data_IF_489360729453
#
_entry.id   IF_489360729453
#
_cell.length_a   1.000
_cell.length_b   1.000
_cell.length_c   1.000
_cell.angle_alpha   90.00
_cell.angle_beta   90.00
_cell.angle_gamma   90.00
#
_symmetry.space_group_name_H-M   'P 1'
#
loop_
_entity.id
_entity.type
_entity.pdbx_description
1 polymer ?
#
# COMPACT_ATOMS: atom_id res chain seq x y z
N UNK A 1 -3.65 30.64 16.26
CA UNK A 1 -3.64 29.74 15.52
C UNK A 1 -4.40 30.13 14.02
N UNK A 2 -3.70 29.06 12.79
CA UNK A 2 -4.29 29.71 11.71
C UNK A 2 -5.25 28.52 11.25
N UNK A 3 -6.41 29.46 10.77
CA UNK A 3 -7.27 28.05 10.15
C UNK A 3 -6.68 27.61 8.49
N UNK A 4 -7.51 26.29 8.31
CA UNK A 4 -6.53 26.06 7.14
C UNK A 4 -7.59 26.42 6.25
N UNK A 5 -7.21 26.96 5.20
CA UNK A 5 -7.91 27.54 3.72
C UNK A 5 -8.70 26.28 3.20
N UNK A 6 -9.68 26.53 2.47
CA UNK A 6 -10.22 25.57 1.47
C UNK A 6 -9.81 25.78 0.46
N UNK A 7 -9.42 24.26 -0.18
CA UNK A 7 -9.08 23.96 -1.66
C UNK A 7 -10.06 24.58 -2.68
N UNK A 8 -9.15 25.16 -3.66
CA UNK A 8 -10.26 25.74 -4.93
C UNK A 8 -11.37 25.04 -5.46
N UNK A 9 -11.33 23.32 -5.30
CA UNK A 9 -12.23 22.78 -5.80
C UNK A 9 -12.99 22.30 -4.46
N UNK A 10 -13.41 22.83 -3.17
CA UNK A 10 -13.64 22.15 -2.11
C UNK A 10 -15.66 21.71 -2.13
N UNK A 11 -15.94 22.06 -2.95
CA UNK A 11 -17.20 21.54 -3.46
C UNK A 11 -17.49 20.33 -4.38
N UNK A 12 -16.53 20.28 -4.99
CA UNK A 12 -16.41 18.84 -5.92
C UNK A 12 -15.81 17.87 -4.82
N UNK A 13 -14.27 18.17 -4.11
CA UNK A 13 -14.46 17.70 -3.36
C UNK A 13 -14.86 17.00 -2.31
N UNK A 14 -16.05 17.61 -1.11
CA UNK A 14 -17.29 17.33 -0.53
C UNK A 14 -17.98 16.36 -0.84
N UNK A 15 -18.43 16.99 -2.12
CA UNK A 15 -19.07 15.97 -3.41
C UNK A 15 -19.31 14.60 -3.77
N UNK A 16 -17.36 14.26 -3.82
CA UNK A 16 -16.64 12.91 -3.68
C UNK A 16 -16.69 12.45 -2.91
N UNK A 17 -16.16 12.75 -1.29
CA UNK A 17 -16.49 12.66 0.45
C UNK A 17 -17.99 11.77 0.40
N UNK A 18 -19.09 12.75 0.40
CA UNK A 18 -20.17 12.44 0.30
C UNK A 18 -20.99 11.18 -0.58
N UNK A 19 -19.90 11.13 -1.85
CA UNK A 19 -20.36 9.52 -2.95
C UNK A 19 -19.95 8.82 -2.53
N UNK A 20 -18.91 8.91 -1.41
CA UNK A 20 -18.92 7.72 -1.01
C UNK A 20 -19.44 6.71 0.41
N UNK A 21 -20.37 7.62 0.71
CA UNK A 21 -21.54 7.33 1.78
C UNK A 21 -20.95 6.38 3.02
N UNK A 22 -19.35 7.41 3.33
CA UNK A 22 -18.66 6.54 4.46
C UNK A 22 -18.54 7.22 5.35
N UNK A 23 -18.95 8.77 5.72
CA UNK A 23 -19.33 9.55 6.78
C UNK A 23 -19.92 8.56 7.84
N UNK A 24 -20.12 9.16 9.05
CA UNK A 24 -21.51 8.79 9.87
C UNK A 24 -21.35 7.33 10.43
N UNK A 25 -20.16 6.65 9.23
CA UNK A 25 -20.46 5.23 9.35
C UNK A 25 -20.10 4.24 10.96
N UNK A 26 -20.73 3.45 11.08
CA UNK A 26 -19.64 2.39 12.32
C UNK A 26 -18.32 2.81 12.00
N UNK A 27 -17.88 2.55 13.19
CA UNK A 27 -16.05 1.60 12.93
C UNK A 27 -15.78 0.44 12.03
N UNK A 28 -14.81 -0.14 11.43
CA UNK A 28 -14.48 -1.46 10.93
C UNK A 28 -13.17 -1.84 10.92
N UNK A 29 -13.18 -3.01 11.24
CA UNK A 29 -11.64 -3.73 11.45
C UNK A 29 -10.90 -3.73 10.16
N UNK A 30 -11.28 -3.29 9.49
CA UNK A 30 -10.78 -3.16 7.84
C UNK A 30 -9.60 -2.14 7.77
N UNK A 31 -10.36 -0.75 8.52
CA UNK A 31 -9.64 0.35 8.65
C UNK A 31 -9.02 0.68 9.97
N UNK A 32 -9.24 -0.37 10.97
CA UNK A 32 -9.03 -0.01 12.57
C UNK A 32 -7.16 -0.94 12.34
N UNK A 33 -7.11 -1.73 11.42
CA UNK A 33 -5.76 -2.31 11.39
C UNK A 33 -4.59 -1.18 10.68
N UNK A 34 -5.41 0.03 9.99
CA UNK A 34 -4.31 0.99 9.45
C UNK A 34 -3.78 1.72 10.48
N UNK A 35 -4.59 2.03 10.97
CA UNK A 35 -4.36 3.05 12.36
C UNK A 35 -3.20 2.29 12.95
N UNK A 36 -3.41 0.88 13.93
CA UNK A 36 -2.48 0.11 14.50
C UNK A 36 -1.23 -0.31 13.94
N UNK A 37 -1.38 -0.63 12.77
CA UNK A 37 -0.20 -0.88 12.05
C UNK A 37 0.76 0.79 11.90
N UNK A 38 0.00 1.53 11.71
CA UNK A 38 0.79 2.97 11.92
C UNK A 38 1.46 3.25 13.04
N UNK A 39 0.55 3.04 14.33
CA UNK A 39 1.33 3.49 15.63
C UNK A 39 2.29 2.75 15.69
N UNK A 40 2.22 1.35 15.44
CA UNK A 40 3.17 0.54 15.61
C UNK A 40 4.84 0.51 14.64
N UNK A 41 4.54 0.53 13.98
CA UNK A 41 5.75 0.87 12.53
C UNK A 41 6.38 2.52 12.93
N UNK A 42 5.68 3.14 13.10
CA UNK A 42 6.17 4.70 13.32
C UNK A 42 6.47 5.04 14.85
N UNK A 43 5.83 4.20 15.90
CA UNK A 43 6.35 4.11 17.52
C UNK A 43 5.66 5.43 17.59
N UNK A 44 4.28 5.83 16.92
CA UNK A 44 3.81 6.97 17.54
C UNK A 44 2.49 6.75 18.49
N UNK A 45 1.82 7.21 19.44
CA UNK A 45 0.84 6.74 20.19
C UNK A 45 -0.60 6.91 19.55
N UNK A 46 -0.76 7.73 18.88
CA UNK A 46 -1.95 8.26 17.57
C UNK A 46 -1.73 8.24 16.50
N UNK A 47 -2.60 7.56 16.01
CA UNK A 47 -2.69 7.15 14.86
C UNK A 47 -4.28 7.39 14.57
N UNK A 48 -4.94 7.57 13.34
CA UNK A 48 -6.05 8.19 12.39
C UNK A 48 -6.07 8.42 11.25
N UNK A 49 -7.64 7.48 11.26
CA UNK A 49 -7.70 7.24 9.54
C UNK A 49 -8.68 8.94 9.70
N UNK A 50 -8.40 9.94 9.05
CA UNK A 50 -9.22 11.40 9.21
C UNK A 50 -9.98 11.91 8.11
N UNK A 51 -11.05 12.23 8.07
CA UNK A 51 -11.79 12.36 7.04
C UNK A 51 -12.18 14.19 7.26
N UNK A 52 -12.03 14.75 6.04
CA UNK A 52 -12.22 16.60 5.98
C UNK A 52 -13.51 16.18 5.50
N UNK A 53 -14.70 16.55 6.53
CA UNK A 53 -16.11 17.22 5.86
C UNK A 53 -16.12 18.86 5.71
N UNK A 54 -17.90 19.34 5.63
CA UNK A 54 -17.47 20.90 5.54
C UNK A 54 -17.35 21.37 6.46
N UNK A 55 -17.43 20.92 7.91
CA UNK A 55 -17.12 21.74 9.07
C UNK A 55 -16.72 21.10 9.89
N UNK A 56 -16.45 19.31 10.03
CA UNK A 56 -15.77 18.85 10.79
C UNK A 56 -14.43 17.74 9.95
N UNK A 57 -13.44 17.27 11.04
CA UNK A 57 -12.67 16.17 10.96
C UNK A 57 -13.60 14.87 11.16
N UNK A 58 -14.05 14.27 10.76
CA UNK A 58 -14.34 12.54 10.97
C UNK A 58 -13.50 11.63 11.15
N UNK A 59 -13.43 10.83 11.91
CA UNK A 59 -12.50 9.68 11.86
C UNK A 59 -12.86 8.43 11.84
N UNK A 60 -12.93 7.74 10.78
CA UNK A 60 -13.27 6.26 10.18
C UNK A 60 -12.96 5.44 10.95
N UNK A 61 -11.14 5.75 11.28
CA UNK A 61 -10.53 4.83 12.38
C UNK A 61 -9.98 5.88 13.44
N UNK A 62 -9.45 5.18 14.21
CA UNK A 62 -8.54 5.64 15.84
C UNK A 62 -7.89 4.94 16.46
N UNK A 63 -6.61 5.12 16.88
CA UNK A 63 -5.76 4.55 17.59
C UNK A 63 -5.51 5.16 18.73
N UNK A 64 -5.63 5.23 19.74
CA UNK A 64 -4.74 6.52 20.97
C UNK A 64 -5.33 7.56 20.92
N UNK A 65 -6.46 7.42 20.22
CA UNK A 65 -7.03 8.95 20.53
C UNK A 65 -8.27 8.70 21.38
N UNK A 66 -8.97 9.99 22.29
CA UNK A 66 -10.43 9.64 22.93
C UNK A 66 -11.30 10.90 21.67
N UNK A 67 -11.71 10.34 20.70
CA UNK A 67 -13.10 11.27 20.27
C UNK A 67 -13.27 10.19 18.91
N UNK A 68 -14.10 11.02 18.11
CA UNK A 68 -15.11 10.83 17.21
C UNK A 68 -14.71 11.33 15.75
N UNK A 69 -14.68 13.00 16.18
CA UNK A 69 -14.46 14.13 15.50
C UNK A 69 -13.86 15.35 15.84
N UNK A 70 -13.43 15.87 15.23
CA UNK A 70 -12.87 17.44 16.08
C UNK A 70 -13.78 18.51 14.85
N UNK A 71 -13.76 19.61 14.83
CA UNK A 71 -14.24 21.14 14.40
C UNK A 71 -12.63 21.12 13.12
N UNK A 72 -13.34 21.60 11.73
CA UNK A 72 -12.30 21.54 10.83
C UNK A 72 -11.23 22.32 11.09
N UNK A 73 -11.84 23.91 11.95
CA UNK A 73 -10.95 24.82 11.94
C UNK A 73 -9.97 24.96 12.65
N UNK A 74 -9.82 23.59 14.22
CA UNK A 74 -9.08 23.50 14.55
C UNK A 74 -8.18 22.15 13.79
N UNK A 75 -8.02 21.49 12.90
CA UNK A 75 -7.66 20.26 12.14
C UNK A 75 -6.51 21.01 11.84
N UNK A 76 -5.20 19.50 12.08
CA UNK A 76 -4.14 19.44 10.98
C UNK A 76 -4.28 18.56 9.99
N UNK A 77 -5.33 17.85 9.62
CA UNK A 77 -6.02 17.32 8.52
C UNK A 77 -6.39 18.36 7.64
N UNK A 78 -7.23 19.41 7.93
CA UNK A 78 -7.74 20.49 7.07
C UNK A 78 -6.36 21.05 6.40
N UNK A 79 -5.14 21.35 7.20
CA UNK A 79 -4.01 21.82 6.43
C UNK A 79 -3.50 20.87 5.53
N UNK A 80 -3.17 19.28 5.81
CA UNK A 80 -2.52 18.63 5.28
C UNK A 80 -3.39 18.61 3.23
N UNK A 81 -4.32 18.33 3.65
CA UNK A 81 -5.50 18.15 2.03
C UNK A 81 -5.32 19.32 0.71
N UNK A 82 -4.39 20.07 1.63
CA UNK A 82 -4.25 21.56 0.49
C UNK A 82 -2.73 21.08 -0.39
N UNK A 83 -2.23 20.32 0.22
CA UNK A 83 -0.42 19.61 -0.57
C UNK A 83 -1.38 18.14 -1.46
N UNK A 84 -0.03 17.75 -1.74
CA UNK A 84 -0.16 16.37 -2.51
C UNK A 84 0.92 15.54 -1.61
N UNK A 85 2.44 15.77 -0.90
CA UNK A 85 2.45 15.24 -0.45
C UNK A 85 2.20 15.21 1.56
N UNK A 86 3.33 14.35 2.05
CA UNK A 86 3.28 14.33 3.46
C UNK A 86 3.55 15.59 4.35
N UNK A 87 2.33 15.70 4.92
CA UNK A 87 2.47 17.16 5.37
C UNK A 87 2.90 16.83 6.94
N UNK A 88 4.17 17.17 7.38
CA UNK A 88 4.61 17.01 8.08
C UNK A 88 4.96 18.37 9.11
N UNK A 89 4.63 18.35 10.41
CA UNK A 89 4.54 19.36 11.65
C UNK A 89 5.60 18.93 13.01
N UNK A 90 6.77 19.18 12.65
CA UNK A 90 7.93 18.76 13.48
C UNK A 90 7.62 18.85 15.00
N UNK A 91 7.21 19.85 15.17
CA UNK A 91 6.85 20.91 16.21
C UNK A 91 5.66 21.83 16.28
N UNK A 92 4.39 21.62 16.60
CA UNK A 92 3.84 21.98 16.78
C UNK A 92 3.62 23.63 17.52
N UNK A 93 3.74 23.36 19.05
CA UNK A 93 4.40 24.41 19.72
C UNK A 93 5.21 25.50 19.24
N UNK A 94 5.83 25.13 18.23
CA UNK A 94 6.49 26.17 17.38
C UNK A 94 6.43 26.68 15.89
N UNK A 95 5.12 25.87 15.76
CA UNK A 95 4.46 26.22 14.69
C UNK A 95 3.46 27.58 14.50
N UNK A 96 3.96 28.32 14.00
CA UNK A 96 3.16 29.58 13.45
C UNK A 96 1.32 29.14 13.31
N UNK A 97 1.13 27.99 12.83
CA UNK A 97 -0.49 27.71 12.69
C UNK A 97 -1.16 26.86 13.46
N UNK A 98 0.05 26.28 14.04
CA UNK A 98 -0.75 25.25 15.22
C UNK A 98 -0.50 25.73 16.76
N UNK A 99 0.40 27.07 16.86
CA UNK A 99 1.02 27.14 18.59
C UNK A 99 -0.12 27.42 19.62
N UNK A 100 -1.41 27.56 18.76
CA UNK A 100 -2.32 28.53 19.87
C UNK A 100 -3.62 27.48 19.45
N UNK A 101 -3.35 26.34 18.68
CA UNK A 101 -4.21 25.45 18.55
C UNK A 101 -5.02 24.69 20.24
N UNK A 102 -6.37 24.92 20.33
CA UNK A 102 -6.72 23.76 21.19
C UNK A 102 -6.04 22.56 21.43
N UNK A 103 -5.75 21.52 20.47
CA UNK A 103 -5.23 20.29 20.36
C UNK A 103 -3.72 20.26 20.71
N UNK A 104 -2.88 21.31 20.59
CA UNK A 104 -2.00 21.42 21.07
C UNK A 104 -1.54 21.77 22.17
N UNK A 105 -2.15 23.05 23.20
CA UNK A 105 -2.33 23.34 24.28
C UNK A 105 -2.87 22.56 25.32
N UNK A 106 -4.02 21.87 25.11
CA UNK A 106 -4.84 21.03 26.01
C UNK A 106 -4.61 19.96 25.50
N UNK A 107 -5.17 19.00 25.93
CA UNK A 107 -5.05 17.32 25.74
C UNK A 107 -5.44 17.37 24.30
N UNK A 108 -4.86 16.62 23.42
CA UNK A 108 -4.22 15.60 23.58
C UNK A 108 -2.51 16.03 23.73
N UNK A 109 -2.01 17.26 23.67
CA UNK A 109 -1.14 18.28 23.67
C UNK A 109 0.13 17.84 22.22
N UNK A 110 -0.73 17.90 21.59
CA UNK A 110 0.00 17.36 20.34
C UNK A 110 1.28 18.28 19.71
N UNK A 111 1.99 17.65 19.81
CA UNK A 111 3.75 18.34 19.60
C UNK A 111 4.36 17.76 18.20
N UNK A 112 4.03 16.51 17.70
CA UNK A 112 4.12 16.30 16.18
C UNK A 112 2.82 16.01 15.42
N UNK A 113 3.37 16.33 13.99
CA UNK A 113 1.87 15.35 13.34
C UNK A 113 2.16 15.23 12.13
N UNK A 114 2.25 14.20 11.40
CA UNK A 114 2.45 13.75 10.08
C UNK A 114 1.37 12.98 9.61
N UNK A 115 0.53 13.74 8.15
CA UNK A 115 -0.79 13.45 7.69
C UNK A 115 -0.36 13.19 6.25
N UNK A 116 -0.82 12.03 5.37
CA UNK A 116 -0.34 11.65 4.19
C UNK A 116 -2.25 11.63 3.57
N UNK A 117 -2.03 12.35 2.63
CA UNK A 117 -3.54 12.99 1.87
C UNK A 117 -3.96 11.12 1.52
N UNK A 118 -5.51 11.01 1.80
CA UNK A 118 -6.06 9.97 0.75
C UNK A 118 -6.77 10.65 -0.22
N UNK A 119 -5.81 9.97 -1.68
CA UNK A 119 -6.32 10.84 -3.03
C UNK A 119 -7.26 9.45 -3.13
N UNK A 120 -8.93 10.10 -3.87
CA UNK A 120 -10.21 9.75 -4.30
C UNK A 120 -8.92 9.27 -6.08
N UNK A 121 -9.62 8.33 -6.86
CA UNK A 121 -9.24 8.08 -8.38
C UNK A 121 -9.54 9.68 -9.26
N UNK A 122 -10.47 10.41 -8.68
CA UNK A 122 -10.76 11.74 -9.32
C UNK A 122 -9.91 13.10 -8.58
N UNK A 123 -8.76 12.32 -8.20
CA UNK A 123 -7.70 13.45 -7.48
C UNK A 123 -8.05 14.29 -6.52
N UNK A 124 -9.31 13.85 -5.75
CA UNK A 124 -9.97 14.68 -4.76
C UNK A 124 -9.28 13.95 -3.28
N UNK A 125 -8.90 14.93 -2.58
CA UNK A 125 -8.23 14.53 -1.44
C UNK A 125 -9.28 14.47 -0.26
N UNK A 126 -9.69 13.45 0.36
CA UNK A 126 -10.62 13.23 0.96
C UNK A 126 -10.39 13.24 2.45
N UNK A 127 -9.56 13.05 2.98
CA UNK A 127 -8.89 13.23 4.18
C UNK A 127 -7.66 13.13 4.25
N UNK A 128 -6.90 12.25 5.56
CA UNK A 128 -5.47 12.28 5.61
C UNK A 128 -5.34 10.27 6.57
N UNK A 129 -4.76 9.40 5.86
CA UNK A 129 -4.18 9.05 7.16
C UNK A 129 -3.03 9.99 8.00
N UNK A 130 -3.24 9.83 9.38
CA UNK A 130 -2.33 10.28 10.24
C UNK A 130 -1.27 10.13 11.36
N UNK A 131 -0.59 10.10 11.91
CA UNK A 131 0.63 10.02 12.58
C UNK A 131 0.73 11.73 13.75
N UNK A 132 0.45 11.20 15.17
CA UNK A 132 0.17 11.77 16.28
C UNK A 132 1.30 11.87 17.51
N UNK A 133 1.89 12.68 18.03
CA UNK A 133 2.50 13.11 19.28
C UNK A 133 2.86 13.70 19.89
N UNK A 134 2.91 13.57 21.31
CA UNK A 134 3.10 14.31 22.20
C UNK A 134 4.93 15.10 22.27
N UNK A 135 5.42 14.49 21.59
CA UNK A 135 7.03 14.81 21.34
C UNK A 135 7.47 14.97 19.90
N UNK A 136 8.38 16.30 19.60
CA UNK A 136 8.69 16.72 19.16
C UNK A 136 9.22 15.15 17.81
N UNK A 137 9.35 15.14 16.75
CA UNK A 137 9.55 13.98 15.40
C UNK A 137 10.02 14.45 13.96
N UNK A 138 10.72 13.94 13.40
CA UNK A 138 11.17 13.93 12.01
C UNK A 138 11.14 12.85 11.36
N UNK A 139 9.79 12.23 10.10
CA UNK A 139 10.19 11.01 9.47
C UNK A 139 11.75 11.63 8.44
N UNK A 140 12.14 10.51 8.08
CA UNK A 140 13.01 9.76 7.07
C UNK A 140 11.93 9.71 5.88
N UNK A 141 12.58 10.20 4.59
CA UNK A 141 11.72 10.10 3.23
C UNK A 141 11.28 8.66 2.94
N UNK A 142 12.24 7.84 3.45
CA UNK A 142 11.28 6.45 3.35
C UNK A 142 10.04 6.18 4.46
N UNK A 143 9.99 6.71 5.51
CA UNK A 143 9.12 6.54 6.76
C UNK A 143 7.51 7.61 5.85
N UNK A 144 8.22 8.76 5.17
CA UNK A 144 7.05 9.40 4.35
C UNK A 144 6.50 8.64 3.29
N UNK A 145 7.48 8.29 2.38
CA UNK A 145 7.05 6.86 1.48
C UNK A 145 6.04 5.79 2.73
N UNK A 146 6.42 4.76 3.28
CA UNK A 146 5.67 4.11 3.91
C UNK A 146 4.28 4.70 4.26
N UNK A 147 4.51 5.86 4.79
CA UNK A 147 3.21 6.87 5.12
C UNK A 147 2.38 7.15 3.59
N UNK A 148 2.60 7.11 2.83
CA UNK A 148 2.17 7.20 1.77
C UNK A 148 1.54 6.29 1.35
N UNK A 149 2.13 4.68 1.35
CA UNK A 149 1.43 3.68 1.16
C UNK A 149 0.53 2.88 1.48
N UNK A 150 1.25 3.28 3.10
CA UNK A 150 -0.62 2.93 3.81
C UNK A 150 -1.33 3.73 3.14
N UNK A 151 -1.65 5.06 3.52
CA UNK A 151 -2.78 6.16 2.72
C UNK A 151 -3.15 5.50 1.12
N UNK A 152 -2.85 5.02 0.63
CA UNK A 152 -3.01 4.23 -1.01
C UNK A 152 -3.80 2.99 -0.49
N UNK A 153 -3.01 2.31 0.40
CA UNK A 153 -4.32 0.77 1.29
C UNK A 153 -5.66 1.74 1.56
N UNK A 154 -5.88 2.27 2.27
CA UNK A 154 -6.69 3.36 3.32
C UNK A 154 -7.57 3.70 1.78
N UNK A 155 -7.25 4.01 0.95
CA UNK A 155 -8.27 4.50 -0.07
C UNK A 155 -8.48 3.60 -1.12
N UNK A 156 -7.76 2.46 -1.23
CA UNK A 156 -8.27 1.23 -1.53
C UNK A 156 -9.29 0.72 -0.92
N UNK A 157 -9.47 0.32 0.49
CA UNK A 157 -10.75 0.18 0.83
C UNK A 157 -12.05 0.62 1.14
N UNK A 158 -11.85 1.80 1.23
CA UNK A 158 -12.78 3.01 1.25
C UNK A 158 -13.58 3.11 -0.38
N UNK A 159 -12.49 2.51 -1.23
CA UNK A 159 -12.86 2.56 -2.93
C UNK A 159 -14.13 1.23 -2.94
N UNK A 160 -13.65 -0.16 -2.14
CA UNK A 160 -13.88 -1.05 -2.43
C UNK A 160 -15.09 -1.26 -1.78
N UNK A 161 -15.81 -0.53 -0.93
CA UNK A 161 -17.12 -0.55 0.14
C UNK A 161 -18.19 0.22 -1.30
N UNK A 162 -17.39 1.34 -1.89
CA UNK A 162 -18.76 1.95 -2.75
C UNK A 162 -18.66 1.21 -4.08
N UNK A 163 -17.76 0.02 -4.14
CA UNK A 163 -17.70 -0.83 -5.74
C UNK A 163 -18.82 -1.69 -5.07
N UNK A 164 -18.89 -2.25 -3.78
CA UNK A 164 -20.12 -3.39 -3.05
C UNK A 164 -21.22 -2.83 -3.62
N UNK A 165 -21.67 -1.71 -3.17
CA UNK A 165 -23.03 -1.06 -2.89
C UNK A 165 -23.70 -0.57 -4.35
N UNK A 166 -22.41 -0.43 -5.48
CA UNK A 166 -22.70 -0.09 -6.52
C UNK A 166 -22.65 -0.46 -8.16
N UNK A 167 -23.27 -2.20 -7.89
CA UNK A 167 -23.03 -3.00 -8.78
C UNK A 167 -21.02 -3.43 -9.12
N UNK A 168 -20.41 -4.71 -9.27
CA UNK A 168 -19.13 -5.13 -9.79
C UNK A 168 -18.56 -4.64 -10.53
N UNK A 169 -17.13 -4.15 -10.80
CA UNK A 169 -15.99 -4.99 -11.27
C UNK A 169 -15.45 -5.51 -10.24
N UNK A 170 -15.34 -6.85 -10.39
CA UNK A 170 -14.21 -8.21 -9.53
C UNK A 170 -13.16 -7.43 -9.26
N UNK A 171 -12.51 -6.60 -8.07
CA UNK A 171 -11.24 -6.44 -8.23
C UNK A 171 -11.00 -7.39 -7.20
N UNK A 172 -11.52 -8.90 -7.36
CA UNK A 172 -11.09 -10.16 -7.10
C UNK A 172 -9.33 -10.08 -7.44
N UNK A 173 -8.39 -9.47 -6.84
CA UNK A 173 -7.38 -10.51 -7.36
C UNK A 173 -7.05 -11.70 -8.57
N UNK A 174 -7.60 -11.54 -9.23
CA UNK A 174 -7.74 -12.85 -10.19
C UNK A 174 -6.60 -13.42 -10.22
N UNK A 175 -6.43 -14.33 -9.81
CA UNK A 175 -5.00 -15.23 -9.81
C UNK A 175 -5.23 -15.70 -11.53
N UNK A 176 -4.38 -15.15 -12.46
CA UNK A 176 -4.01 -15.47 -13.41
C UNK A 176 -3.08 -16.26 -13.29
N UNK A 177 -3.16 -17.56 -14.24
CA UNK A 177 -2.17 -18.46 -14.34
C UNK A 177 -0.65 -17.80 -14.85
N UNK A 178 0.46 -18.66 -15.06
CA UNK A 178 1.37 -18.25 -15.43
C UNK A 178 1.29 -17.95 -16.89
N UNK A 179 1.32 -18.87 -17.54
CA UNK A 179 1.08 -18.73 -19.15
C UNK A 179 -0.25 -17.69 -19.20
N UNK A 180 -1.14 -17.48 -18.97
CA UNK A 180 -1.84 -16.28 -18.77
C UNK A 180 -1.31 -14.91 -18.83
N UNK A 181 -0.34 -14.82 -17.92
CA UNK A 181 0.43 -13.77 -18.01
C UNK A 181 1.45 -13.37 -19.12
N UNK A 182 1.55 -14.56 -19.17
CA UNK A 182 3.39 -14.55 -20.19
C UNK A 182 2.85 -14.15 -21.47
N UNK A 183 1.69 -14.91 -22.28
CA UNK A 183 0.64 -15.08 -22.94
C UNK A 183 0.32 -13.25 -23.88
N UNK A 184 0.02 -12.62 -22.40
CA UNK A 184 -0.01 -11.03 -22.89
C UNK A 184 1.23 -10.06 -22.76
N UNK A 185 2.52 -10.79 -22.59
CA UNK A 185 3.59 -9.93 -23.26
C UNK A 185 3.88 -9.79 -24.28
N UNK A 186 4.29 -8.15 -24.47
CA UNK A 186 4.57 -7.79 -26.18
C UNK A 186 5.60 -8.54 -26.65
N UNK A 187 6.43 -9.19 -27.24
CA UNK A 187 7.09 -9.88 -28.16
C UNK A 187 8.06 -9.23 -28.71
N UNK A 188 8.35 -7.99 -28.33
CA UNK A 188 9.32 -6.58 -28.68
C UNK A 188 10.33 -6.81 -27.22
N UNK A 189 11.71 -6.57 -28.05
CA UNK A 189 13.06 -6.55 -27.73
C UNK A 189 12.82 -5.92 -26.28
N UNK A 190 13.43 -6.46 -25.01
CA UNK A 190 13.61 -5.20 -24.18
C UNK A 190 13.37 -5.22 -22.81
N UNK A 191 11.79 -6.12 -22.65
CA UNK A 191 10.95 -6.37 -21.67
C UNK A 191 11.79 -6.53 -20.66
N UNK A 192 11.66 -6.22 -18.92
CA UNK A 192 11.86 -7.11 -17.91
C UNK A 192 10.77 -7.35 -17.41
N UNK A 193 10.93 -9.00 -16.47
CA UNK A 193 9.81 -9.23 -16.08
C UNK A 193 10.75 -9.55 -14.14
N UNK A 194 9.78 -9.20 -13.37
CA UNK A 194 10.23 -9.34 -12.28
C UNK A 194 9.05 -10.35 -11.40
N UNK A 195 9.64 -11.37 -10.61
CA UNK A 195 8.68 -12.49 -9.96
C UNK A 195 9.27 -12.36 -8.84
N UNK A 196 8.05 -12.00 -8.07
CA UNK A 196 8.03 -11.87 -6.82
C UNK A 196 7.76 -12.95 -5.84
N UNK A 197 8.16 -13.68 -5.02
CA UNK A 197 7.46 -14.85 -3.78
C UNK A 197 7.75 -14.60 -2.87
N UNK A 198 6.56 -14.51 -2.29
CA UNK A 198 6.35 -14.08 -1.14
C UNK A 198 5.87 -15.88 -0.33
N UNK A 199 6.79 -16.31 0.20
CA UNK A 199 6.59 -17.26 1.18
C UNK A 199 5.23 -17.08 2.16
N UNK A 200 4.79 -18.54 2.18
CA UNK A 200 4.03 -18.69 3.62
C UNK A 200 2.88 -17.54 3.82
N UNK A 201 2.46 -16.89 2.82
CA UNK A 201 1.16 -16.28 2.91
C UNK A 201 -0.21 -17.11 3.10
N UNK A 202 -0.49 -18.43 2.78
CA UNK A 202 -1.96 -19.59 3.27
C UNK A 202 -1.42 -19.86 4.24
N UNK A 203 -0.36 -20.04 4.79
CA UNK A 203 -0.50 -21.11 6.18
C UNK A 203 -1.25 -20.39 7.10
N UNK A 204 -1.84 -19.08 7.36
CA UNK A 204 -2.37 -18.37 8.25
C UNK A 204 -3.94 -17.89 7.96
N UNK A 205 -4.58 -19.07 7.10
CA UNK A 205 -5.70 -19.14 7.13
C UNK A 205 -6.12 -20.41 7.84
N UNK A 206 -6.26 -19.84 9.02
CA UNK A 206 -7.15 -21.09 10.11
C UNK A 206 -7.71 -20.29 11.23
N UNK A 207 -8.07 -18.62 11.65
CA UNK A 207 -8.75 -18.32 12.32
C UNK A 207 -9.22 -17.20 11.78
N UNK A 208 -11.17 -17.50 11.26
CA UNK A 208 -11.45 -15.84 10.85
C UNK A 208 -11.84 -14.91 11.73
N UNK A 209 -11.11 -13.64 11.04
CA UNK A 209 -11.52 -12.28 11.42
C UNK A 209 -10.71 -11.62 10.61
N UNK A 210 -11.58 -10.83 9.67
CA UNK A 210 -11.15 -9.49 9.02
C UNK A 210 -9.66 -9.28 8.73
N UNK A 211 -8.64 -10.22 8.26
CA UNK A 211 -7.50 -9.32 8.07
C UNK A 211 -7.36 -9.06 6.06
N UNK A 212 -6.74 -8.03 5.91
CA UNK A 212 -6.20 -7.99 4.28
C UNK A 212 -5.21 -9.10 4.60
N UNK A 213 -5.56 -9.90 3.52
CA UNK A 213 -4.27 -10.62 2.91
C UNK A 213 -3.26 -10.13 2.82
N UNK A 214 -1.89 -10.72 2.47
CA UNK A 214 -0.47 -10.23 2.82
C UNK A 214 -0.54 -10.31 1.18
N UNK A 215 -1.09 -11.01 0.47
CA UNK A 215 -0.95 -10.74 -1.26
C UNK A 215 -2.17 -9.42 -1.32
N UNK A 216 -2.81 -8.87 -0.74
CA UNK A 216 -3.16 -7.46 -1.08
C UNK A 216 -2.59 -6.51 -0.44
N UNK A 217 -2.30 -6.54 0.78
CA UNK A 217 -0.78 -5.38 0.78
C UNK A 217 0.17 -5.72 -0.18
N UNK A 218 0.98 -6.36 -0.53
CA UNK A 218 1.72 -6.69 -1.55
C UNK A 218 1.70 -6.33 -3.17
N UNK A 219 0.49 -6.46 -3.51
CA UNK A 219 -0.06 -6.02 -4.94
C UNK A 219 -0.44 -4.45 -4.90
N UNK A 220 -0.32 -4.02 -3.95
CA UNK A 220 -0.99 -2.40 -3.66
C UNK A 220 0.22 -1.66 -3.72
N UNK A 221 1.44 -2.55 -2.89
CA UNK A 221 2.89 -2.27 -2.94
C UNK A 221 3.89 -2.29 -4.28
N UNK A 222 3.32 -2.89 -4.60
CA UNK A 222 3.42 -3.13 -6.03
C UNK A 222 3.05 -2.22 -7.24
N UNK A 223 2.03 -2.25 -7.07
CA UNK A 223 1.55 -0.35 -7.76
C UNK A 223 2.39 0.74 -7.53
N UNK A 224 2.30 0.50 -5.82
CA UNK A 224 3.33 2.18 -5.55
C UNK A 224 4.63 2.35 -6.28
N UNK A 225 4.70 1.09 -6.36
CA UNK A 225 6.75 0.99 -6.69
C UNK A 225 6.81 0.45 -8.32
N UNK A 226 6.05 0.28 -8.75
CA UNK A 226 6.13 0.32 -10.08
C UNK A 226 5.28 1.54 -10.98
N UNK A 227 4.73 2.02 -11.16
CA UNK A 227 3.84 2.61 -11.44
C UNK A 227 3.03 2.75 -13.06
N UNK A 228 4.64 2.61 -13.59
CA UNK A 228 4.86 2.61 -15.02
C UNK A 228 5.07 1.22 -15.55
N UNK A 229 4.69 0.25 -14.63
CA UNK A 229 4.68 -1.24 -15.42
C UNK A 229 3.89 -1.53 -16.15
N UNK A 230 4.00 -1.99 -17.05
CA UNK A 230 2.88 -2.63 -18.27
C UNK A 230 1.73 -3.28 -17.98
N UNK A 231 2.25 -3.98 -17.15
CA UNK A 231 1.07 -4.78 -16.38
C UNK A 231 1.73 -5.39 -14.74
N UNK A 232 0.96 -6.09 -13.85
CA UNK A 232 1.16 -5.97 -12.34
C UNK A 232 -0.36 -7.21 -12.11
N UNK A 233 0.61 -8.19 -11.90
CA UNK A 233 -0.30 -9.92 -11.73
C UNK A 233 0.29 -10.38 -10.12
N UNK A 234 -0.81 -10.80 -9.53
CA UNK A 234 -0.78 -12.19 -8.79
C UNK A 234 -1.15 -13.30 -9.67
N UNK A 235 0.03 -14.02 -9.74
CA UNK A 235 0.30 -15.31 -10.45
C UNK A 235 0.11 -16.72 -9.50
N UNK A 236 -1.07 -17.61 -9.92
CA UNK A 236 -0.92 -18.83 -9.35
C UNK A 236 -1.13 -18.14 -7.61
N UNK A 237 0.12 -19.14 -6.79
CA UNK A 237 -0.81 -18.86 -5.17
C UNK A 237 0.47 -18.43 -4.60
N UNK A 238 1.40 -17.70 -4.71
CA UNK A 238 2.60 -17.26 -3.88
C UNK A 238 3.34 -16.35 -4.55
N UNK A 239 3.00 -16.13 -6.23
CA UNK A 239 3.81 -15.48 -6.78
C UNK A 239 3.16 -14.06 -7.58
N UNK A 240 3.73 -13.10 -7.61
CA UNK A 240 3.93 -11.60 -7.90
C UNK A 240 4.58 -11.63 -9.74
N UNK A 241 3.73 -11.30 -10.63
CA UNK A 241 4.85 -10.75 -11.12
C UNK A 241 4.60 -9.04 -11.88
N UNK A 242 5.52 -8.65 -12.43
CA UNK A 242 6.06 -7.47 -12.64
C UNK A 242 6.17 -7.02 -14.38
N UNK A 243 5.82 -6.54 -14.96
CA UNK A 243 6.65 -6.53 -15.99
C UNK A 243 6.41 -4.93 -16.45
N UNK A 244 8.08 -4.94 -16.80
CA UNK A 244 8.78 -3.24 -17.38
C UNK A 244 8.76 -3.40 -18.70
N UNK A 245 8.64 -2.04 -19.10
CA UNK A 245 8.44 -1.72 -20.27
C UNK A 245 10.44 -1.27 -20.85
N UNK A 246 10.75 -1.81 -21.98
CA UNK A 246 11.56 -1.44 -22.55
C UNK A 246 12.76 0.11 -22.30
N UNK A 247 14.01 -0.09 -21.74
CA UNK A 247 14.84 0.81 -21.51
C UNK A 247 14.14 1.92 -20.82
N UNK A 248 13.68 1.69 -19.60
CA UNK A 248 13.32 2.66 -18.90
C UNK A 248 14.31 3.06 -18.18
N UNK A 249 14.71 4.25 -17.71
CA UNK A 249 15.70 5.11 -16.79
C UNK A 249 14.90 5.03 -15.40
N UNK A 250 14.67 3.88 -15.19
CA UNK A 250 13.58 3.33 -13.61
C UNK A 250 14.89 3.08 -12.85
N UNK A 251 15.41 3.24 -11.77
CA UNK A 251 16.28 2.54 -10.89
C UNK A 251 15.52 1.29 -10.30
N UNK A 252 15.18 0.48 -11.00
CA UNK A 252 15.01 -0.30 -10.27
C UNK A 252 15.20 -1.44 -8.95
N UNK A 253 16.61 -1.56 -9.00
CA UNK A 253 17.55 -1.88 -7.51
C UNK A 253 16.97 -1.54 -6.56
N UNK A 254 16.86 0.13 -6.27
CA UNK A 254 16.74 0.89 -5.55
C UNK A 254 15.01 0.49 -5.27
N UNK A 255 14.36 0.42 -6.20
CA UNK A 255 12.41 0.54 -6.35
C UNK A 255 12.38 -1.24 -5.53
N UNK A 256 12.62 -2.15 -5.81
CA UNK A 256 12.63 -3.27 -5.47
C UNK A 256 13.86 -3.30 -3.83
N UNK A 257 14.83 -2.71 -3.50
CA UNK A 257 14.97 -2.89 -2.22
C UNK A 257 13.80 -2.09 -1.29
N UNK A 258 13.72 -1.01 -1.95
CA UNK A 258 12.36 -0.51 -0.84
C UNK A 258 11.08 -0.60 -1.00
N UNK A 259 10.83 -1.89 -1.89
CA UNK A 259 9.32 -2.35 -1.98
C UNK A 259 9.66 -3.44 -1.17
N UNK A 260 10.94 -4.43 -0.78
CA UNK A 260 11.10 -5.73 -0.19
C UNK A 260 11.37 -5.05 1.58
N UNK A 261 11.95 -3.82 1.76
CA UNK A 261 12.08 -3.51 3.26
C UNK A 261 10.68 -3.00 3.46
N UNK A 262 9.44 -2.23 2.78
CA UNK A 262 8.47 -1.78 3.19
C UNK A 262 7.52 -3.07 3.34
N UNK A 263 7.60 -4.23 2.30
CA UNK A 263 6.75 -5.28 2.27
C UNK A 263 7.54 -6.23 3.86
N UNK A 264 8.52 -6.50 4.10
CA UNK A 264 8.52 -7.15 5.37
C UNK A 264 7.99 -6.07 6.24
N UNK A 265 8.22 -4.82 6.57
CA UNK A 265 7.44 -4.10 7.89
C UNK A 265 6.15 -4.27 7.43
N UNK A 266 5.11 -4.32 6.44
CA UNK A 266 3.73 -4.09 6.58
C UNK A 266 2.88 -5.81 7.00
N UNK A 267 3.90 -6.47 6.19
CA UNK A 267 3.20 -8.25 5.95
C UNK A 267 3.78 -8.67 7.65
N UNK A 268 4.76 -8.26 7.99
CA UNK A 268 5.09 -8.50 9.25
C UNK A 268 4.03 -8.26 10.54
N UNK A 269 3.36 -7.18 10.58
CA UNK A 269 2.46 -6.62 11.16
C UNK A 269 0.99 -7.30 11.36
N UNK A 270 0.69 -7.28 9.78
CA UNK A 270 -0.39 -7.90 9.06
C UNK A 270 -0.74 -9.47 9.88
N UNK A 271 0.35 -9.95 9.40
CA UNK A 271 0.49 -11.83 9.38
C UNK A 271 0.82 -12.06 11.41
N UNK A 272 1.72 -11.37 11.84
CA UNK A 272 2.17 -11.74 13.70
C UNK A 272 3.60 -12.61 12.86
N UNK A 273 4.04 -12.79 11.69
CA UNK A 273 4.96 -13.48 11.52
C UNK A 273 6.53 -12.93 11.40
N UNK A 274 7.44 -12.80 12.29
CA UNK A 274 8.69 -12.04 11.75
C UNK A 274 9.53 -12.04 10.64
N UNK A 275 9.37 -13.00 9.93
CA UNK A 275 9.92 -13.48 8.60
C UNK A 275 9.68 -13.34 7.54
N UNK A 276 8.49 -12.52 7.30
CA UNK A 276 8.02 -12.22 5.48
C UNK A 276 9.40 -11.36 4.73
N UNK A 277 9.55 -12.31 4.01
CA UNK A 277 10.65 -11.38 2.68
C UNK A 277 10.26 -12.12 1.62
N UNK A 278 9.79 -10.79 0.90
CA UNK A 278 9.83 -11.38 -0.37
C UNK A 278 10.90 -11.87 -1.06
N UNK A 279 11.08 -12.91 -2.18
CA UNK A 279 12.01 -12.92 -2.64
C UNK A 279 11.95 -12.19 -4.18
N UNK A 280 12.61 -12.44 -5.09
CA UNK A 280 12.75 -11.52 -6.48
C UNK A 280 13.84 -11.70 -7.51
N UNK A 281 12.80 -12.69 -8.80
CA UNK A 281 13.66 -13.07 -9.82
C UNK A 281 13.38 -11.82 -10.61
N UNK A 282 14.66 -12.03 -11.25
CA UNK A 282 14.41 -10.89 -12.15
C UNK A 282 14.51 -11.51 -13.94
N UNK A 283 14.22 -11.28 -14.76
CA UNK A 283 14.33 -11.63 -16.29
C UNK A 283 14.46 -10.59 -16.87
N UNK A 284 15.58 -10.27 -18.17
CA UNK A 284 15.27 -9.57 -19.37
C UNK A 284 14.80 -10.98 -20.39
N UNK A 285 13.52 -10.07 -21.16
CA UNK A 285 12.87 -10.60 -22.29
C UNK A 285 13.88 -10.21 -23.79
N UNK A 286 14.06 -11.00 -24.10
CA UNK A 286 15.82 -11.28 -25.34
C UNK A 286 14.87 -11.89 -26.26
N UNK A 287 14.86 -12.09 -27.26
CA UNK A 287 14.47 -12.77 -28.45
C UNK A 287 14.99 -13.87 -28.52
N UNK A 288 14.83 -15.09 -28.30
CA UNK A 288 15.61 -16.00 -28.56
C UNK A 288 16.60 -17.00 -27.10
N UNK A 289 16.72 -16.34 -26.28
CA UNK A 289 16.94 -17.13 -24.57
C UNK A 289 16.30 -17.97 -24.77
N UNK A 290 15.22 -17.74 -24.29
CA UNK A 290 14.02 -19.23 -23.92
C UNK A 290 13.11 -19.85 -24.93
N UNK A 291 13.20 -20.85 -24.55
CA UNK A 291 11.74 -22.14 -25.99
C UNK A 291 10.72 -21.83 -25.57
N UNK A 292 10.50 -21.46 -24.20
CA UNK A 292 8.63 -21.43 -23.54
C UNK A 292 8.69 -20.66 -22.13
N UNK A 293 7.33 -20.02 -22.05
CA UNK A 293 7.54 -19.67 -21.02
C UNK A 293 7.93 -20.17 -19.79
N UNK A 294 7.79 -21.66 -19.53
CA UNK A 294 8.13 -22.14 -18.71
C UNK A 294 10.07 -22.65 -18.32
N UNK A 295 10.49 -22.41 -19.38
CA UNK A 295 12.04 -22.24 -18.97
C UNK A 295 11.95 -21.05 -18.89
N UNK A 296 11.68 -19.85 -18.96
CA UNK A 296 12.15 -18.86 -18.26
C UNK A 296 11.30 -18.20 -16.97
N UNK A 297 10.27 -18.63 -16.46
CA UNK A 297 9.83 -18.55 -15.11
C UNK A 297 10.97 -19.47 -14.31
N UNK A 298 11.00 -21.03 -15.05
CA UNK A 298 12.06 -21.85 -14.15
C UNK A 298 13.31 -20.88 -13.94
N UNK A 299 13.94 -20.39 -15.10
CA UNK A 299 15.01 -19.73 -14.66
C UNK A 299 15.47 -18.16 -13.71
N UNK A 300 13.97 -17.82 -13.57
CA UNK A 300 13.64 -16.74 -12.77
C UNK A 300 13.61 -17.31 -11.22
N UNK A 301 12.86 -18.43 -10.71
CA UNK A 301 12.71 -19.29 -9.74
C UNK A 301 14.15 -20.22 -9.21
N UNK A 302 15.21 -20.53 -10.28
CA UNK A 302 16.50 -20.52 -10.19
C UNK A 302 17.11 -19.35 -9.75
N UNK A 303 17.20 -18.53 -10.09
CA UNK A 303 17.67 -16.78 -9.32
C UNK A 303 17.32 -16.95 -8.12
N UNK A 304 16.04 -16.58 -7.45
CA UNK A 304 15.40 -17.02 -6.21
C UNK A 304 16.01 -17.78 -5.68
N UNK A 305 16.01 -19.47 -5.71
CA UNK A 305 16.68 -20.29 -5.51
C UNK A 305 17.89 -20.13 -5.26
N UNK A 306 19.15 -19.62 -5.90
CA UNK A 306 20.61 -19.25 -5.69
C UNK A 306 20.79 -18.49 -4.60
N UNK A 307 19.41 -17.36 -4.15
CA UNK A 307 20.23 -16.65 -2.76
C UNK A 307 21.02 -15.55 -3.64
N UNK A 308 20.96 -15.13 -4.61
CA UNK A 308 21.58 -13.70 -5.32
C UNK A 308 21.42 -12.66 -4.65
N UNK A 309 20.50 -12.28 -4.14
CA UNK A 309 20.32 -11.84 -2.86
C UNK A 309 19.41 -12.27 -1.91
N UNK A 310 19.84 -12.09 -0.55
CA UNK A 310 19.76 -12.70 0.82
C UNK A 310 18.40 -13.63 1.19
N UNK A 311 19.08 -15.02 1.71
CA UNK A 311 18.55 -16.01 2.64
C UNK A 311 17.34 -15.53 4.39
N UNK A 312 17.03 -16.41 4.96
CA UNK A 312 16.87 -17.94 4.61
C UNK A 312 15.32 -18.89 4.87
N UNK A 313 15.07 -19.85 4.27
CA UNK A 313 14.06 -21.32 4.30
C UNK A 313 12.76 -21.52 4.74
N UNK A 314 11.93 -22.16 3.92
CA UNK A 314 11.49 -23.72 3.62
C UNK A 314 11.34 -23.75 2.58
N UNK A 315 11.58 -24.88 1.58
CA UNK A 315 10.96 -25.22 0.01
C UNK A 315 10.50 -26.60 0.29
N UNK A 316 9.28 -27.05 -0.02
CA UNK A 316 8.47 -28.34 0.03
C UNK A 316 7.55 -28.21 -0.45
N UNK A 317 6.44 -26.92 -1.01
CA UNK A 317 5.33 -27.09 -2.09
C UNK A 317 6.03 -27.23 -3.52
N UNK A 318 7.20 -26.76 -4.15
CA UNK A 318 7.41 -26.01 -5.21
C UNK A 318 7.84 -27.17 -6.17
N UNK A 319 8.07 -28.51 -5.33
CA UNK A 319 8.37 -29.63 -6.73
C UNK A 319 7.29 -30.47 -6.84
N UNK A 320 5.73 -30.13 -6.14
CA UNK A 320 4.26 -30.66 -6.83
C UNK A 320 3.75 -29.90 -7.52
N UNK A 321 3.73 -28.59 -7.57
CA UNK A 321 3.35 -27.47 -8.60
C UNK A 321 3.87 -27.66 -10.12
N UNK A 322 5.04 -27.99 -9.95
CA UNK A 322 6.02 -28.20 -10.93
C UNK A 322 5.99 -29.47 -11.80
N UNK A 323 5.20 -30.13 -11.02
CA UNK A 323 5.60 -31.57 -12.05
C UNK A 323 3.56 -31.48 -12.65
N UNK A 324 2.97 -30.30 -11.96
CA UNK A 324 1.64 -30.24 -12.69
C UNK A 324 1.43 -29.14 -13.82
N UNK A 325 2.45 -28.36 -13.97
CA UNK A 325 2.73 -27.56 -15.14
C UNK A 325 3.39 -27.77 -16.22
N UNK A 326 4.37 -28.69 -16.06
CA UNK A 326 4.97 -29.45 -17.30
C UNK A 326 3.62 -30.32 -18.14
N UNK A 327 2.71 -30.77 -17.23
CA UNK A 327 2.24 -31.63 -17.94
C UNK A 327 1.02 -30.93 -19.18
N UNK A 328 1.44 -29.67 -19.64
CA UNK A 328 0.73 -29.19 -20.75
C UNK A 328 1.71 -28.90 -21.88
N UNK A 329 1.80 -29.23 -22.62
CA UNK A 329 1.89 -28.81 -24.34
C UNK A 329 1.26 -27.84 -24.69
N UNK A 330 2.21 -26.20 -25.08
CA UNK A 330 1.46 -25.63 -25.48
C UNK A 330 1.94 -24.25 -25.95
N UNK A 331 2.90 -23.65 -25.10
CA UNK A 331 3.27 -22.04 -25.77
C UNK A 331 4.51 -22.04 -25.25
N UNK A 332 5.13 -22.03 -26.83
CA UNK A 332 6.54 -21.55 -27.16
C UNK A 332 6.59 -20.20 -27.67
N UNK A 333 7.84 -19.23 -27.30
CA UNK A 333 8.10 -18.24 -27.02
C UNK A 333 8.38 -18.17 -29.01
#
# INVERSE_FOLDING_TARGET
MQVARLPENEAARIATLSSLDILDTPRESRFDRYTRISTQIFDVPIALISLVDRNRQWFKSVEGFDGEETPREISFCGHAILGDDVFEVRNARRDPRFRDNPLVLEAPHICYYAGSPLHAPNGHKLGTLCLIDRIPRQLSDHEKTMLTHLSGMVVGEILRDFSENANRPDYSIQTITVAEFFDGIPRENGHSVLLFDIDDVLSAHSDGETQVSPGTIFMELLHDYFPTATSIAHVGDYHFCVLLKPNSSFDEVRAISHLCSDARKLLCFADGHESLTPFVGRISCSSGKYASVADMVFDAEQMILRHEIPSPATRTGVKQFLKNLVARPGTAF
#
